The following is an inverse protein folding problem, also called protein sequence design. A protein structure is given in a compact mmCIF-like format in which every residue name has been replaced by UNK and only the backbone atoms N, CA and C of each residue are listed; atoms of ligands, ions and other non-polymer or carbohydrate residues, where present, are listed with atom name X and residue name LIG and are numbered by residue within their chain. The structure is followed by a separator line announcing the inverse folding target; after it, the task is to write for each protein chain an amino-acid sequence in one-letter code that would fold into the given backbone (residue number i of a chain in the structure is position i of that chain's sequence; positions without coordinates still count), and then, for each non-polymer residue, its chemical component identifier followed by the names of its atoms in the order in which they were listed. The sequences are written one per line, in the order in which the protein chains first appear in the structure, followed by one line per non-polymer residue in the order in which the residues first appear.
data_IF_321852052723
#
_entry.id   IF_321852052723
#
_cell.length_a   1.000
_cell.length_b   1.000
_cell.length_c   1.000
_cell.angle_alpha   90.00
_cell.angle_beta   90.00
_cell.angle_gamma   90.00
#
_symmetry.space_group_name_H-M   'P 1'
#
loop_
_entity.id
_entity.type
_entity.pdbx_description
1 polymer ?
#
# COMPACT_ATOMS: atom_id res chain seq x y z
N UNK A 1 -4.84 -15.51 26.04
CA UNK A 1 -4.57 -15.74 24.46
C UNK A 1 -4.84 -14.48 24.14
N UNK A 2 -4.01 -14.05 23.56
CA UNK A 2 -3.96 -12.77 22.65
C UNK A 2 -5.26 -13.01 21.06
N UNK A 3 -5.86 -12.29 21.63
CA UNK A 3 -7.35 -12.04 19.95
C UNK A 3 -6.20 -11.77 19.16
N UNK A 4 -6.72 -12.32 17.99
CA UNK A 4 -6.29 -12.08 17.12
C UNK A 4 -6.82 -10.03 16.61
N UNK A 5 -5.68 -9.72 16.39
CA UNK A 5 -6.12 -7.66 16.08
C UNK A 5 -5.71 -7.10 17.44
N UNK A 6 -4.76 -7.89 18.28
CA UNK A 6 -4.54 -7.02 19.86
C UNK A 6 -2.89 -7.36 19.78
N UNK A 7 -2.35 -6.04 19.69
CA UNK A 7 -0.90 -6.19 19.94
C UNK A 7 -0.79 -6.06 21.74
N UNK A 8 0.40 -6.47 22.30
CA UNK A 8 0.43 -6.08 23.63
C UNK A 8 0.72 -4.81 24.27
N UNK A 9 0.89 -3.66 23.27
CA UNK A 9 0.86 -2.42 22.88
C UNK A 9 -0.59 -1.42 22.70
N UNK A 10 -1.62 -2.05 22.99
CA UNK A 10 -3.18 -2.05 22.27
C UNK A 10 -3.20 -1.49 21.23
N UNK A 11 -2.13 -1.17 20.07
CA UNK A 11 -2.34 -1.25 18.79
C UNK A 11 -3.02 -2.68 17.84
N UNK A 12 -4.35 -1.56 17.30
CA UNK A 12 -4.57 -2.42 16.20
C UNK A 12 -4.17 -2.75 14.72
N UNK A 13 -3.60 -3.90 15.00
CA UNK A 13 -2.65 -4.41 13.78
C UNK A 13 -3.08 -5.70 12.67
N UNK A 14 -3.31 -5.86 12.06
CA UNK A 14 -3.65 -7.49 11.43
C UNK A 14 -2.80 -8.13 11.07
N UNK A 15 -2.16 -9.73 11.51
CA UNK A 15 -1.70 -10.34 11.93
C UNK A 15 -0.21 -10.44 10.83
N UNK A 16 -0.88 -10.38 9.31
CA UNK A 16 -0.60 -10.22 8.04
C UNK A 16 0.93 -9.24 8.26
N UNK A 17 0.47 -8.13 9.02
CA UNK A 17 1.90 -7.18 8.50
C UNK A 17 2.83 -7.48 9.67
N UNK A 18 2.64 -8.44 10.37
CA UNK A 18 3.58 -8.71 11.42
C UNK A 18 4.84 -9.72 11.00
N UNK A 19 4.01 -10.81 10.25
CA UNK A 19 4.85 -11.64 8.85
C UNK A 19 5.59 -10.76 8.02
N UNK A 20 5.06 -9.45 7.56
CA UNK A 20 5.56 -8.64 6.35
C UNK A 20 6.75 -8.25 7.07
N UNK A 21 6.55 -7.67 8.04
CA UNK A 21 7.93 -7.06 8.72
C UNK A 21 8.89 -7.75 9.22
N UNK A 22 8.47 -9.41 9.95
CA UNK A 22 9.56 -10.25 9.66
C UNK A 22 10.36 -10.62 8.92
N UNK A 23 9.62 -10.51 7.44
CA UNK A 23 10.19 -10.98 6.36
C UNK A 23 10.99 -9.47 5.78
N UNK A 24 10.24 -8.80 6.18
CA UNK A 24 11.03 -7.09 5.37
C UNK A 24 12.07 -6.90 5.91
N UNK A 25 12.71 -7.36 7.70
CA UNK A 25 13.63 -6.50 8.20
C UNK A 25 14.88 -8.15 7.77
N UNK A 26 14.35 -9.30 7.30
CA UNK A 26 15.72 -10.16 7.12
C UNK A 26 15.80 -10.12 6.04
N UNK A 27 15.22 -9.67 5.07
CA UNK A 27 15.69 -9.83 3.44
C UNK A 27 16.07 -8.49 2.76
N UNK A 28 15.29 -7.92 3.14
CA UNK A 28 15.59 -6.26 1.88
C UNK A 28 15.91 -4.79 3.12
N UNK A 29 15.70 -5.16 4.40
CA UNK A 29 16.11 -4.07 5.48
C UNK A 29 17.45 -2.96 4.76
N UNK A 30 18.02 -3.76 3.98
CA UNK A 30 19.73 -3.42 3.92
C UNK A 30 19.51 -2.56 2.61
N UNK A 31 18.70 -3.37 1.84
CA UNK A 31 18.46 -2.85 0.40
C UNK A 31 18.15 -1.62 0.24
N UNK A 32 16.53 -1.28 1.59
CA UNK A 32 15.42 -0.32 1.40
C UNK A 32 16.66 1.21 1.69
N UNK A 33 17.41 0.61 3.29
CA UNK A 33 18.08 1.76 3.41
C UNK A 33 19.12 2.20 2.84
N UNK A 34 19.80 1.50 1.86
CA UNK A 34 20.72 1.69 1.06
C UNK A 34 19.93 2.75 0.29
N UNK A 35 18.96 2.69 -0.62
CA UNK A 35 18.01 3.46 -1.51
C UNK A 35 18.20 5.01 -0.62
N UNK A 36 17.40 4.66 0.46
CA UNK A 36 17.26 5.94 0.90
C UNK A 36 18.29 7.17 1.73
N UNK A 37 19.76 6.16 2.24
CA UNK A 37 20.27 6.84 2.61
C UNK A 37 21.34 7.65 0.94
N UNK A 38 21.48 7.01 -0.34
CA UNK A 38 21.68 7.74 -1.23
C UNK A 38 20.83 9.32 -1.35
N UNK A 39 19.25 9.12 -1.29
CA UNK A 39 18.57 10.48 -0.97
C UNK A 39 18.54 11.37 0.46
N UNK A 40 19.26 10.93 1.45
CA UNK A 40 19.42 11.33 2.69
C UNK A 40 18.82 12.88 2.70
N UNK A 41 19.76 13.39 1.63
CA UNK A 41 19.14 15.26 1.56
C UNK A 41 17.66 15.52 1.33
N UNK A 42 17.13 14.58 1.08
CA UNK A 42 15.81 14.74 1.03
C UNK A 42 14.48 14.73 1.64
N UNK A 43 14.17 16.00 2.30
CA UNK A 43 13.04 15.56 3.54
C UNK A 43 11.48 14.89 3.15
N UNK A 44 11.46 15.53 1.73
CA UNK A 44 10.03 15.38 1.29
C UNK A 44 9.86 14.08 -0.07
N UNK A 45 8.72 13.41 0.52
CA UNK A 45 8.94 11.91 0.05
C UNK A 45 7.08 11.88 -0.89
N UNK A 46 7.24 10.95 -1.67
CA UNK A 46 5.46 10.81 -2.11
C UNK A 46 5.34 9.14 -2.61
N UNK A 47 4.61 8.76 -2.28
CA UNK A 47 3.88 7.51 -3.03
C UNK A 47 2.67 7.41 -3.25
N UNK A 48 3.04 7.02 -4.86
CA UNK A 48 1.87 6.32 -5.87
C UNK A 48 1.82 5.05 -5.65
N UNK A 49 0.79 4.84 -5.93
CA UNK A 49 0.48 3.21 -6.06
C UNK A 49 -1.35 3.09 -6.46
N UNK A 50 -1.44 1.40 -7.22
CA UNK A 50 -2.42 1.25 -7.94
C UNK A 50 -2.51 -0.54 -7.47
N UNK A 51 -3.63 -1.10 -7.90
CA UNK A 51 -4.19 -2.21 -7.06
C UNK A 51 -4.81 -3.15 -8.24
N UNK A 52 -4.59 -4.33 -8.86
CA UNK A 52 -4.79 -5.41 -9.52
C UNK A 52 -5.36 -6.78 -8.23
N UNK A 53 -6.66 -6.15 -8.15
CA UNK A 53 -7.20 -6.96 -6.85
C UNK A 53 -8.51 -7.51 -7.32
N UNK A 54 -8.97 -8.85 -7.03
CA UNK A 54 -10.17 -9.41 -7.66
C UNK A 54 -10.29 -9.93 -9.05
N UNK A 55 -9.79 -9.59 -9.60
CA UNK A 55 -9.59 -10.29 -11.29
C UNK A 55 -9.31 -11.77 -11.31
N UNK A 56 -10.47 -12.41 -11.23
CA UNK A 56 -11.09 -13.91 -11.74
C UNK A 56 -9.83 -14.51 -12.49
N UNK A 57 -9.71 -13.80 -13.56
CA UNK A 57 -8.58 -14.38 -14.71
C UNK A 57 -7.30 -14.34 -14.54
N UNK A 58 -6.77 -13.46 -13.66
CA UNK A 58 -5.37 -13.07 -12.66
C UNK A 58 -5.19 -14.54 -12.05
N UNK A 59 -3.79 -14.58 -12.32
CA UNK A 59 -3.35 -15.66 -11.13
C UNK A 59 -3.09 -15.15 -9.96
N UNK A 60 -3.24 -13.87 -9.71
CA UNK A 60 -2.33 -13.11 -8.42
C UNK A 60 -3.23 -11.89 -8.28
N UNK A 61 -3.37 -11.45 -6.86
CA UNK A 61 -3.70 -10.50 -6.42
C UNK A 61 -2.52 -9.27 -6.07
N UNK A 62 -2.71 -8.35 -6.77
CA UNK A 62 -1.33 -7.13 -6.77
C UNK A 62 -1.27 -5.92 -6.21
N UNK A 63 -0.48 -5.46 -4.82
CA UNK A 63 -0.72 -4.27 -5.34
C UNK A 63 1.05 -3.60 -5.16
N UNK A 64 0.67 -2.75 -5.79
CA UNK A 64 2.31 -2.10 -5.71
C UNK A 64 2.39 -0.38 -5.16
N UNK A 65 3.25 0.46 -4.67
CA UNK A 65 3.82 1.67 -4.50
C UNK A 65 4.97 1.35 -5.23
N UNK A 66 4.78 2.83 -5.53
CA UNK A 66 6.38 3.38 -6.25
C UNK A 66 6.49 4.61 -5.47
N UNK A 67 7.74 4.66 -4.03
CA UNK A 67 8.08 5.68 -3.94
C UNK A 67 9.40 6.60 -4.48
N UNK A 68 8.76 8.28 -4.45
CA UNK A 68 9.81 8.64 -5.17
C UNK A 68 10.17 10.07 -4.29
N UNK A 69 11.67 10.49 -4.39
CA UNK A 69 11.60 12.02 -3.90
C UNK A 69 10.83 12.85 -4.52
N UNK A 70 10.32 13.90 -3.72
CA UNK A 70 9.87 15.70 -4.06
C UNK A 70 10.79 16.02 -4.12
N UNK A 71 11.49 16.47 -5.81
CA UNK A 71 12.14 17.35 -6.54
C UNK A 71 11.66 18.48 -7.25
N UNK A 72 12.76 19.52 -7.14
CA UNK A 72 12.27 20.78 -7.57
C UNK A 72 11.50 20.81 -9.14
N UNK A 73 11.99 19.43 -9.58
CA UNK A 73 10.92 19.09 -11.02
C UNK A 73 9.92 18.44 -11.63
N UNK A 74 9.17 18.47 -10.68
CA UNK A 74 8.21 17.06 -10.06
C UNK A 74 7.09 17.31 -11.05
N UNK A 75 7.05 18.41 -11.68
CA UNK A 75 5.60 18.66 -12.76
C UNK A 75 6.56 18.15 -13.83
N UNK A 76 7.72 18.52 -14.51
CA UNK A 76 8.73 17.98 -15.52
C UNK A 76 9.04 16.84 -15.38
N UNK A 77 8.98 15.96 -14.35
CA UNK A 77 9.41 14.00 -14.56
C UNK A 77 7.69 14.36 -14.77
N UNK A 78 6.37 14.11 -14.27
CA UNK A 78 5.53 14.23 -14.58
C UNK A 78 4.81 13.83 -16.63
N UNK A 79 5.15 15.75 -16.60
CA UNK A 79 5.05 15.51 -18.30
C UNK A 79 6.11 14.40 -18.56
N UNK A 80 7.43 14.18 -18.11
CA UNK A 80 7.95 12.71 -19.10
C UNK A 80 7.71 11.91 -18.98
N UNK A 81 7.00 11.68 -17.54
CA UNK A 81 5.95 10.29 -17.76
C UNK A 81 4.72 9.99 -18.53
N UNK A 82 4.41 11.50 -18.83
CA UNK A 82 2.94 11.12 -19.56
C UNK A 82 3.15 10.96 -21.02
N UNK A 83 4.62 11.50 -21.31
CA UNK A 83 5.12 11.16 -22.79
C UNK A 83 5.37 10.05 -23.06
N UNK A 84 6.43 9.27 -22.26
CA UNK A 84 7.08 7.88 -22.42
C UNK A 84 5.70 6.89 -22.21
N UNK A 85 5.30 6.82 -21.25
CA UNK A 85 4.00 5.89 -20.94
C UNK A 85 3.05 5.93 -21.54
N UNK A 86 2.02 5.03 -21.11
CA UNK A 86 0.12 4.42 -21.98
C UNK A 86 -0.56 5.26 -21.23
N UNK A 87 -1.46 5.70 -21.60
CA UNK A 87 -2.89 6.07 -21.27
C UNK A 87 -3.46 5.03 -20.50
N UNK A 88 -3.94 3.59 -21.19
CA UNK A 88 -4.43 2.78 -20.59
C UNK A 88 -3.92 1.06 -20.86
N UNK A 89 -3.21 0.77 -19.81
CA UNK A 89 -2.75 -0.27 -19.67
C UNK A 89 -3.52 -1.61 -20.91
N UNK A 90 -4.77 -1.78 -20.44
CA UNK A 90 -5.53 -2.96 -21.37
C UNK A 90 -5.36 -2.55 -22.51
N UNK A 91 -5.04 -0.94 -23.08
CA UNK A 91 -5.54 -0.99 -24.34
C UNK A 91 -3.67 -1.36 -25.18
N UNK A 92 -2.81 -1.39 -24.25
CA UNK A 92 -1.41 -1.58 -24.22
C UNK A 92 -1.06 -2.58 -25.11
N UNK A 93 -0.59 -2.63 -26.28
CA UNK A 93 0.28 -3.78 -27.30
C UNK A 93 2.01 -3.86 -26.78
N UNK A 94 2.67 -3.31 -26.49
CA UNK A 94 3.59 -3.17 -26.11
C UNK A 94 4.02 -1.87 -25.06
N UNK A 95 4.92 -2.14 -24.30
CA UNK A 95 5.27 -1.10 -23.22
C UNK A 95 6.53 -0.34 -24.03
N UNK A 96 6.78 1.21 -24.06
CA UNK A 96 7.83 1.81 -24.76
C UNK A 96 9.26 1.60 -23.97
N UNK A 97 10.33 1.05 -24.46
CA UNK A 97 11.21 0.74 -23.60
C UNK A 97 11.94 1.81 -22.71
N UNK A 98 12.03 3.32 -23.45
CA UNK A 98 12.38 4.32 -22.94
C UNK A 98 11.55 4.67 -21.85
N UNK A 99 10.53 4.57 -21.68
CA UNK A 99 9.39 4.05 -20.00
C UNK A 99 10.53 3.62 -19.44
N UNK A 100 10.28 1.87 -19.70
CA UNK A 100 10.91 1.13 -18.91
C UNK A 100 12.50 1.38 -18.71
N UNK A 101 13.47 2.10 -19.53
CA UNK A 101 14.48 2.73 -19.16
C UNK A 101 14.20 3.97 -18.11
N UNK A 102 13.60 4.59 -18.15
CA UNK A 102 13.14 6.03 -17.62
C UNK A 102 12.76 5.22 -15.73
N UNK A 103 12.01 4.28 -15.73
CA UNK A 103 11.80 3.25 -14.21
C UNK A 103 13.17 2.99 -13.82
N UNK A 104 13.96 1.89 -14.06
CA UNK A 104 15.24 1.51 -13.88
C UNK A 104 16.51 2.84 -13.57
N UNK A 105 16.38 3.85 -14.58
CA UNK A 105 17.21 4.64 -14.03
C UNK A 105 16.78 6.03 -13.41
N UNK A 106 15.52 6.05 -12.82
CA UNK A 106 14.85 7.38 -11.77
C UNK A 106 15.31 6.95 -10.81
N UNK A 107 15.52 7.55 -9.79
CA UNK A 107 15.17 7.32 -7.88
C UNK A 107 13.45 6.91 -7.75
N UNK A 108 13.20 5.90 -8.04
CA UNK A 108 11.90 5.38 -7.74
C UNK A 108 12.14 3.46 -6.95
N UNK A 109 12.00 3.42 -6.45
CA UNK A 109 11.84 2.27 -5.60
C UNK A 109 10.05 1.66 -5.09
N UNK A 110 10.17 0.54 -6.16
CA UNK A 110 8.74 -0.11 -5.98
C UNK A 110 8.48 -0.87 -5.04
N UNK A 111 7.65 -1.23 -4.29
CA UNK A 111 7.25 -2.36 -3.54
C UNK A 111 6.07 -2.92 -3.52
N UNK A 112 5.92 -4.06 -4.10
CA UNK A 112 4.84 -4.91 -4.89
C UNK A 112 4.68 -6.29 -3.77
N UNK A 113 3.58 -6.19 -2.98
CA UNK A 113 2.55 -7.09 -2.24
C UNK A 113 1.76 -7.99 -2.75
N UNK A 114 2.09 -9.26 -3.76
CA UNK A 114 1.55 -10.49 -3.66
C UNK A 114 0.43 -11.13 -2.87
N UNK A 115 -0.83 -11.30 -2.96
CA UNK A 115 -1.47 -12.21 -2.14
C UNK A 115 -2.31 -13.00 -3.06
N UNK A 116 -2.76 -14.27 -1.72
CA UNK A 116 -3.79 -14.98 -2.50
C UNK A 116 -4.70 -14.37 -3.11
N UNK A 117 -5.55 -15.05 -4.01
CA UNK A 117 -6.75 -15.24 -4.38
C UNK A 117 -7.77 -15.41 -3.00
N UNK A 118 -8.33 -14.25 -3.21
CA UNK A 118 -9.52 -14.30 -1.98
C UNK A 118 -9.28 -14.19 -0.52
N UNK A 119 -7.90 -13.97 -0.53
CA UNK A 119 -7.57 -13.89 1.11
C UNK A 119 -8.75 -12.94 1.62
N UNK A 120 -8.53 -13.31 2.99
CA UNK A 120 -9.44 -13.15 4.20
C UNK A 120 -8.48 -12.74 5.05
N UNK A 121 -8.83 -11.26 5.79
CA UNK A 121 -8.07 -10.55 7.02
C UNK A 121 -8.34 -12.29 8.33
N UNK A 122 -9.26 -13.28 8.43
CA UNK A 122 -9.64 -14.04 9.01
C UNK A 122 -9.96 -14.97 8.37
N UNK A 123 -9.53 -16.33 8.52
CA UNK A 123 -9.50 -17.49 7.83
C UNK A 123 -10.78 -18.43 8.28
N UNK A 124 -11.17 -18.16 9.38
CA UNK A 124 -12.28 -18.33 10.13
C UNK A 124 -13.80 -17.74 10.13
N UNK A 125 -13.91 -16.53 10.59
CA UNK A 125 -14.70 -15.62 10.86
C UNK A 125 -14.24 -13.95 10.64
N UNK A 126 -14.33 -13.66 9.30
CA UNK A 126 -13.77 -12.29 8.97
C UNK A 126 -14.77 -11.22 9.59
N UNK A 127 -15.85 -11.47 9.51
CA UNK A 127 -16.98 -10.65 9.90
C UNK A 127 -16.57 -10.32 11.68
N UNK A 128 -16.61 -11.24 12.08
CA UNK A 128 -16.12 -11.06 13.72
C UNK A 128 -14.70 -10.76 13.87
N UNK A 129 -13.92 -11.14 13.57
CA UNK A 129 -12.81 -10.33 13.29
C UNK A 129 -12.54 -8.53 13.08
N UNK A 130 -13.53 -8.13 11.81
CA UNK A 130 -13.54 -7.19 11.81
C UNK A 130 -14.18 -5.92 12.85
N UNK A 131 -15.28 -6.69 13.43
CA UNK A 131 -15.89 -6.29 14.66
C UNK A 131 -15.37 -5.76 15.34
N UNK A 132 -14.69 -6.78 15.93
CA UNK A 132 -13.81 -6.93 17.21
C UNK A 132 -12.63 -5.56 16.85
N UNK A 133 -11.52 -5.54 15.87
CA UNK A 133 -10.94 -4.63 15.37
C UNK A 133 -11.71 -2.88 15.30
N UNK A 134 -12.55 -2.42 15.17
CA UNK A 134 -13.17 -1.98 15.31
C UNK A 134 -13.77 -1.53 16.48
N UNK A 135 -14.80 -2.27 17.23
CA UNK A 135 -14.57 -2.13 18.73
C UNK A 135 -13.29 -1.52 19.77
N UNK A 136 -12.49 -2.45 19.16
CA UNK A 136 -11.11 -2.07 20.28
C UNK A 136 -10.30 -0.71 19.51
N UNK A 137 -10.60 -0.14 17.72
CA UNK A 137 -9.86 0.93 17.62
C UNK A 137 -11.14 2.20 18.51
N UNK A 138 -12.27 2.17 18.70
CA UNK A 138 -13.21 2.92 18.74
C UNK A 138 -12.54 3.43 20.50
N UNK A 139 -12.39 1.62 20.87
CA UNK A 139 -12.02 2.00 22.98
C UNK A 139 -10.21 2.78 22.78
N UNK A 140 -9.50 2.90 21.89
CA UNK A 140 -8.56 3.29 21.91
C UNK A 140 -8.75 5.00 21.48
N UNK A 141 -9.36 4.90 20.63
CA UNK A 141 -9.94 6.51 20.51
C UNK A 141 -10.95 7.04 21.39
N UNK A 142 -11.45 6.76 22.24
CA UNK A 142 -12.16 7.08 23.63
C UNK A 142 -10.98 7.32 24.47
N UNK A 143 -9.99 6.52 24.52
CA UNK A 143 -8.74 6.55 25.44
C UNK A 143 -8.01 7.59 25.42
N UNK A 144 -8.07 8.29 24.22
CA UNK A 144 -7.11 8.79 23.57
C UNK A 144 -7.86 10.61 24.03
N UNK A 145 -9.02 10.28 23.70
CA UNK A 145 -10.32 11.35 23.82
C UNK A 145 -10.30 11.77 25.65
N UNK A 146 -10.41 11.15 26.30
CA UNK A 146 -10.24 11.07 27.92
C UNK A 146 -9.01 11.61 28.55
N UNK A 147 -8.02 10.95 27.98
CA UNK A 147 -6.67 11.61 28.26
C UNK A 147 -6.02 13.20 27.54
N UNK A 148 -6.15 13.65 26.06
CA UNK A 148 -6.26 14.69 25.60
C UNK A 148 -6.90 15.36 25.86
N UNK A 149 -8.15 15.43 25.41
CA UNK A 149 -9.53 16.02 25.09
C UNK A 149 -9.88 15.75 23.66
N UNK A 150 -10.77 15.85 23.73
CA UNK A 150 -12.44 15.81 22.08
C UNK A 150 -11.34 17.42 21.18
N UNK A 151 -10.56 16.35 20.38
CA UNK A 151 -10.02 17.25 19.39
C UNK A 151 -10.94 16.70 17.85
N UNK A 152 -11.00 17.57 16.71
CA UNK A 152 -11.90 17.01 15.58
C UNK A 152 -11.16 16.27 14.77
N UNK A 153 -10.09 15.68 14.92
CA UNK A 153 -9.72 14.77 14.59
C UNK A 153 -9.95 13.28 14.77
N UNK A 154 -10.14 13.09 16.36
CA UNK A 154 -10.43 12.22 17.34
C UNK A 154 -11.97 11.89 17.40
N UNK A 155 -12.97 12.78 17.49
CA UNK A 155 -14.39 12.56 16.82
C UNK A 155 -14.56 12.40 15.41
N UNK A 156 -14.21 12.64 14.63
CA UNK A 156 -14.00 12.40 13.32
C UNK A 156 -13.30 10.61 12.55
N UNK A 157 -12.50 10.64 13.49
CA UNK A 157 -11.77 8.87 13.61
C UNK A 157 -12.62 8.21 14.60
N UNK A 158 -13.41 8.53 15.59
CA UNK A 158 -14.28 7.83 15.68
C UNK A 158 -15.58 7.25 15.44
N UNK A 159 -16.25 8.53 14.76
CA UNK A 159 -17.58 8.42 14.17
C UNK A 159 -16.64 7.66 12.77
N UNK A 160 -15.75 7.62 12.17
CA UNK A 160 -15.62 6.66 10.99
C UNK A 160 -16.06 5.25 11.53
N UNK A 161 -15.10 4.73 12.54
CA UNK A 161 -14.90 3.12 13.08
C UNK A 161 -16.27 2.96 13.44
N UNK A 162 -17.11 3.90 14.20
CA UNK A 162 -18.46 3.41 14.13
C UNK A 162 -18.99 3.38 13.12
N UNK A 163 -19.08 3.86 12.40
CA UNK A 163 -19.63 3.86 11.16
C UNK A 163 -19.38 3.00 10.26
N UNK A 164 -18.00 1.91 10.42
CA UNK A 164 -17.51 0.64 10.03
C UNK A 164 -18.00 -0.17 10.51
N UNK A 165 -18.14 -0.18 11.55
CA UNK A 165 -18.50 -1.20 12.92
C UNK A 165 -19.72 -1.59 12.42
N UNK A 166 -20.98 -0.41 12.13
CA UNK A 166 -22.44 -0.72 11.84
C UNK A 166 -22.50 -1.40 10.43
N UNK A 167 -21.23 -1.26 9.38
CA UNK A 167 -21.80 -1.38 7.96
C UNK A 167 -21.47 -3.09 8.13
N UNK A 168 -20.44 -3.28 8.79
CA UNK A 168 -19.75 -5.04 9.52
C UNK A 168 -21.00 -5.53 9.45
N UNK A 169 -21.36 -5.08 10.87
CA UNK A 169 -23.05 -5.53 11.31
C UNK A 169 -24.12 -6.28 10.52
N UNK A 170 -24.02 -5.35 9.32
CA UNK A 170 -25.38 -5.64 8.58
C UNK A 170 -25.40 -6.96 7.94
N UNK A 171 -26.09 -7.78 7.92
CA UNK A 171 -26.16 -8.38 6.87
C UNK A 171 -26.33 -8.35 5.68
N UNK A 172 -25.59 -8.91 4.81
CA UNK A 172 -25.39 -8.18 3.36
C UNK A 172 -24.49 -7.27 2.76
N UNK A 173 -23.04 -6.98 3.84
CA UNK A 173 -22.44 -6.16 4.00
C UNK A 173 -21.27 -6.90 2.60
N UNK A 174 -20.61 -5.62 1.88
CA UNK A 174 -19.74 -6.31 1.22
C UNK A 174 -17.99 -5.63 2.21
N UNK A 175 -17.97 -7.00 2.66
CA UNK A 175 -17.26 -7.58 3.53
C UNK A 175 -15.42 -7.39 2.39
N UNK A 176 -15.82 -7.83 1.33
CA UNK A 176 -14.32 -7.77 0.21
C UNK A 176 -13.89 -6.39 0.08
N UNK A 177 -14.79 -5.20 -0.03
CA UNK A 177 -14.56 -4.23 -0.28
C UNK A 177 -13.65 -3.77 0.98
N UNK A 178 -14.43 -4.07 1.68
CA UNK A 178 -14.13 -3.29 3.72
C UNK A 178 -12.46 -4.09 4.03
N UNK A 179 -12.68 -5.11 3.48
CA UNK A 179 -11.16 -6.24 3.32
C UNK A 179 -9.84 -5.10 2.72
N UNK A 180 -10.30 -5.03 1.73
CA UNK A 180 -9.18 -4.32 0.49
C UNK A 180 -9.23 -3.13 1.01
N UNK A 181 -9.59 -2.07 1.79
CA UNK A 181 -9.68 -0.82 2.37
C UNK A 181 -8.70 -0.90 3.50
N UNK A 182 -8.88 -2.38 4.50
CA UNK A 182 -8.00 -2.17 5.65
C UNK A 182 -6.86 -2.97 5.19
N UNK A 183 -6.67 -3.70 4.43
CA UNK A 183 -5.33 -3.94 3.66
C UNK A 183 -4.26 -2.85 3.29
N UNK A 184 -4.72 -2.72 2.27
CA UNK A 184 -4.19 -1.05 1.54
C UNK A 184 -3.97 -0.37 2.66
N UNK A 185 -4.55 0.05 3.53
CA UNK A 185 -4.58 1.60 4.63
C UNK A 185 -3.43 1.17 5.32
N UNK A 186 -3.52 -0.65 5.74
CA UNK A 186 -2.67 -1.00 6.78
C UNK A 186 -0.80 -1.27 6.19
N UNK A 187 -1.13 -1.69 5.00
CA UNK A 187 0.50 -1.82 3.74
C UNK A 187 0.89 -0.47 3.81
N UNK A 188 0.03 0.83 3.42
CA UNK A 188 0.70 1.88 3.16
C UNK A 188 1.22 2.64 4.29
N UNK A 189 0.49 2.69 5.21
CA UNK A 189 0.93 2.88 6.67
C UNK A 189 2.27 2.21 6.83
N UNK A 190 2.50 0.89 6.84
CA UNK A 190 3.50 0.21 7.07
C UNK A 190 4.77 0.70 6.37
N UNK A 191 4.73 0.83 4.82
CA UNK A 191 5.33 1.30 4.10
C UNK A 191 6.06 2.93 4.58
N UNK A 192 5.18 3.40 4.54
CA UNK A 192 5.19 5.09 5.07
C UNK A 192 6.09 4.73 6.29
N UNK A 193 5.58 4.46 7.41
CA UNK A 193 6.52 4.55 9.03
C UNK A 193 8.11 3.20 8.27
N UNK A 194 8.51 2.60 7.20
CA UNK A 194 9.44 2.31 7.57
C UNK A 194 10.59 3.15 6.57
N UNK A 195 9.72 4.67 5.47
CA UNK A 195 10.20 5.39 5.23
C UNK A 195 10.52 6.12 5.91
N UNK A 196 9.93 6.61 7.30
CA UNK A 196 10.50 7.49 8.16
C UNK A 196 11.27 6.98 9.24
N UNK A 197 11.51 5.64 9.47
CA UNK A 197 12.39 5.01 10.07
C UNK A 197 14.04 5.41 9.43
N UNK A 198 13.48 5.59 7.65
CA UNK A 198 15.25 5.08 6.79
C UNK A 198 15.84 6.31 6.46
N UNK A 199 14.98 7.11 6.25
CA UNK A 199 15.43 8.95 6.14
C UNK A 199 15.09 9.72 7.27
N UNK A 200 15.25 11.50 7.16
CA UNK A 200 14.38 12.48 8.04
C UNK A 200 13.59 12.72 7.08
N UNK A 201 12.61 12.60 7.25
CA UNK A 201 11.20 13.06 6.54
C UNK A 201 10.62 14.29 7.40
N UNK A 202 9.74 15.36 6.53
CA UNK A 202 9.55 16.11 7.46
C UNK A 202 7.81 16.08 6.87
N UNK A 203 7.59 15.25 5.20
CA UNK A 203 6.29 15.28 4.89
C UNK A 203 6.49 14.05 3.98
N UNK A 204 5.57 13.16 3.91
CA UNK A 204 5.48 12.02 2.68
C UNK A 204 4.09 12.36 2.26
N UNK A 205 4.00 12.05 1.29
CA UNK A 205 2.41 12.10 0.91
C UNK A 205 2.19 10.56 -0.22
N UNK A 206 0.38 10.45 0.30
CA UNK A 206 0.31 9.09 -0.59
C UNK A 206 -1.10 9.50 -1.44
N UNK A 207 -0.83 9.32 -2.47
CA UNK A 207 -0.81 9.32 -3.87
C UNK A 207 -1.96 8.29 -4.93
N UNK A 208 -2.91 8.30 -3.93
CA UNK A 208 -3.63 6.48 -4.66
C UNK A 208 -4.62 7.18 -6.18
N UNK A 209 -4.60 6.28 -7.48
CA UNK A 209 -5.64 6.18 -8.05
C UNK A 209 -6.97 6.26 -7.66
N UNK A 210 -8.24 6.36 -8.19
CA UNK A 210 -9.37 6.61 -8.37
C UNK A 210 -10.05 5.00 -8.32
N UNK A 211 -9.55 4.32 -6.89
CA UNK A 211 -10.22 3.09 -6.92
C UNK A 211 -11.52 3.08 -5.71
N UNK A 212 -12.77 1.77 -6.09
CA UNK A 212 -13.37 1.94 -5.64
C UNK A 212 -13.34 2.16 -3.96
N UNK A 213 -12.14 1.54 -3.35
CA UNK A 213 -11.71 1.91 -2.22
C UNK A 213 -11.68 3.54 -2.00
N UNK A 214 -11.44 4.45 -2.73
CA UNK A 214 -11.53 5.49 -1.81
C UNK A 214 -12.76 5.96 -1.95
N UNK A 215 -13.99 5.51 -2.89
CA UNK A 215 -15.37 5.93 -2.96
C UNK A 215 -16.00 4.90 -2.16
N UNK A 216 -15.80 4.20 -0.83
CA UNK A 216 -16.43 3.52 -0.25
C UNK A 216 -17.34 4.03 0.38
N UNK A 217 -18.81 4.16 0.49
CA UNK A 217 -19.34 5.15 0.95
C UNK A 217 -19.67 6.14 1.54
N UNK A 218 -18.56 7.16 0.26
CA UNK A 218 -17.89 8.66 0.69
C UNK A 218 -19.07 9.26 1.49
N UNK A 219 -20.13 9.39 1.36
CA UNK A 219 -21.50 10.34 1.67
C UNK A 219 -21.66 9.84 3.35
N UNK A 220 -21.00 9.11 3.79
CA UNK A 220 -21.01 8.86 5.32
C UNK A 220 -19.92 9.12 5.64
N UNK A 221 -19.05 9.41 5.16
CA UNK A 221 -17.31 10.07 5.87
C UNK A 221 -16.73 11.43 5.57
N UNK A 222 -16.56 12.33 6.04
CA UNK A 222 -15.85 13.29 5.76
C UNK A 222 -14.70 13.81 4.87
N UNK A 223 -14.19 12.50 4.77
CA UNK A 223 -13.02 12.31 3.82
C UNK A 223 -13.17 10.74 3.57
N UNK A 224 -12.57 10.39 2.07
CA UNK A 224 -11.77 8.47 2.04
C UNK A 224 -11.59 7.94 2.93
N UNK A 225 -12.32 7.12 3.74
CA UNK A 225 -12.16 6.45 5.18
C UNK A 225 -10.80 5.32 5.03
N UNK A 226 -10.27 5.11 4.26
CA UNK A 226 -8.98 4.35 3.88
C UNK A 226 -8.14 5.56 4.04
N UNK A 227 -8.05 6.90 4.54
CA UNK A 227 -7.22 7.65 4.72
C UNK A 227 -7.23 7.62 6.10
N UNK A 228 -7.85 8.11 6.58
CA UNK A 228 -8.27 8.14 8.14
C UNK A 228 -7.99 6.43 8.82
N UNK A 229 -7.96 5.73 8.44
CA UNK A 229 -7.31 4.11 8.32
C UNK A 229 -5.86 4.19 8.78
N UNK A 230 -5.21 4.63 7.42
CA UNK A 230 -3.98 4.80 7.03
C UNK A 230 -3.14 5.52 8.16
N UNK A 231 -3.86 6.71 8.23
CA UNK A 231 -2.93 7.63 9.41
C UNK A 231 -3.41 7.23 10.49
N UNK A 232 -3.84 6.42 11.02
CA UNK A 232 -4.39 6.39 12.23
C UNK A 232 -3.29 5.16 12.84
N UNK A 233 -2.89 4.25 11.62
CA UNK A 233 -2.35 3.29 11.98
C UNK A 233 -0.68 3.55 11.90
N UNK A 234 -0.59 4.57 11.16
CA UNK A 234 0.69 5.33 10.79
C UNK A 234 1.42 6.09 12.48
N UNK A 235 0.51 7.04 12.98
CA UNK A 235 0.35 7.44 13.83
C UNK A 235 0.45 6.51 15.29
N UNK A 236 -0.18 5.35 15.14
CA UNK A 236 -0.14 3.64 16.18
C UNK A 236 1.42 3.82 15.55
N UNK A 237 2.19 3.39 14.99
CA UNK A 237 3.53 3.12 14.63
C UNK A 237 4.64 3.94 15.19
N UNK A 238 4.46 5.08 14.84
CA UNK A 238 5.17 6.42 14.83
C UNK A 238 5.28 6.64 16.61
N UNK A 239 4.24 6.74 17.25
CA UNK A 239 3.94 7.44 18.22
C UNK A 239 4.49 6.26 19.27
N UNK A 240 4.49 4.99 18.84
CA UNK A 240 4.88 4.16 19.72
C UNK A 240 6.82 3.75 19.69
N UNK A 241 7.43 4.26 18.63
CA UNK A 241 8.66 4.27 18.20
C UNK A 241 9.13 5.18 18.84
N UNK A 242 8.64 6.54 18.57
CA UNK A 242 9.40 7.77 18.75
C UNK A 242 7.77 8.76 19.39
N UNK A 243 7.78 9.01 20.70
CA UNK A 243 6.33 9.82 21.10
C UNK A 243 6.32 11.31 20.89
N UNK A 244 7.13 12.14 20.23
CA UNK A 244 7.76 13.35 19.80
C UNK A 244 7.86 13.16 18.22
N UNK A 245 7.40 12.61 17.51
CA UNK A 245 7.78 12.43 16.03
C UNK A 245 6.68 13.33 15.54
N UNK A 246 7.72 14.00 14.23
CA UNK A 246 6.74 15.47 13.85
C UNK A 246 6.31 15.10 11.78
N UNK A 247 6.54 14.03 11.54
CA UNK A 247 6.77 13.22 9.83
C UNK A 247 4.99 13.40 9.88
N UNK A 248 4.84 14.29 8.67
CA UNK A 248 3.59 14.45 8.35
C UNK A 248 3.08 13.05 7.20
N UNK A 249 2.60 12.80 7.24
CA UNK A 249 1.73 11.54 6.61
C UNK A 249 0.35 12.23 5.93
N UNK A 250 0.13 12.58 4.63
CA UNK A 250 -0.69 13.59 3.80
C UNK A 250 -1.28 12.58 2.65
N UNK A 251 -2.33 13.01 2.26
CA UNK A 251 -2.75 12.15 0.87
C UNK A 251 -3.40 13.39 -0.08
N UNK A 252 -2.96 12.65 -1.73
CA UNK A 252 -3.53 13.23 -2.59
C UNK A 252 -5.03 13.00 -2.79
N UNK A 253 -5.93 13.74 -2.46
CA UNK A 253 -7.43 13.95 -3.15
C UNK A 253 -7.62 13.57 -4.92
N UNK A 254 -7.88 13.15 -5.24
CA UNK A 254 -8.38 12.96 -6.82
C UNK A 254 -9.52 13.70 -6.58
N UNK A 255 -9.43 14.67 -7.94
CA UNK A 255 -10.51 15.47 -8.57
C UNK A 255 -11.31 14.56 -9.04
N UNK A 256 -12.91 14.95 -8.49
CA UNK A 256 -14.24 14.13 -8.62
C UNK A 256 -14.12 13.57 -10.12
N UNK A 257 -14.01 15.03 -10.94
CA UNK A 257 -14.27 14.81 -12.73
C UNK A 257 -13.02 15.04 -13.54
N UNK A 258 -12.35 14.69 -14.75
CA UNK A 258 -11.28 15.37 -15.07
C UNK A 258 -10.00 14.41 -14.68
N UNK A 259 -8.90 14.89 -15.48
CA UNK A 259 -7.67 14.59 -15.11
C UNK A 259 -7.29 14.41 -13.34
N UNK A 260 -6.78 13.34 -12.98
CA UNK A 260 -5.89 13.52 -11.65
C UNK A 260 -4.67 14.63 -11.85
N UNK A 261 -4.18 15.29 -11.46
CA UNK A 261 -2.82 16.22 -11.31
C UNK A 261 -1.54 15.03 -11.29
N UNK A 262 -2.10 13.88 -10.10
CA UNK A 262 -1.20 13.25 -10.63
C UNK A 262 -0.84 11.32 -11.46
N UNK A 263 -2.05 11.56 -12.45
CA UNK A 263 -2.32 10.49 -12.88
C UNK A 263 -1.23 10.03 -13.75
N UNK A 264 -0.24 10.70 -14.05
CA UNK A 264 0.67 10.03 -14.91
C UNK A 264 1.84 9.53 -14.45
N UNK A 265 1.95 9.94 -12.85
CA UNK A 265 2.64 8.92 -11.61
C UNK A 265 2.23 7.54 -11.58
N UNK A 266 0.89 7.88 -11.22
CA UNK A 266 -0.19 6.01 -11.10
C UNK A 266 0.46 5.33 -12.13
N UNK A 267 0.55 5.54 -13.44
CA UNK A 267 1.20 4.62 -14.62
C UNK A 267 2.26 3.45 -14.23
N UNK A 268 3.29 3.86 -13.56
CA UNK A 268 4.31 3.67 -13.09
C UNK A 268 3.73 1.77 -12.09
N UNK A 269 3.02 2.45 -10.69
CA UNK A 269 2.39 0.86 -10.16
C UNK A 269 1.53 0.52 -11.02
N UNK A 270 0.92 0.79 -11.91
CA UNK A 270 -0.41 0.50 -12.43
C UNK A 270 0.29 -0.99 -13.37
N UNK A 271 1.41 -0.53 -14.38
CA UNK A 271 2.50 -1.53 -14.84
C UNK A 271 2.70 -2.42 -14.38
N UNK A 272 3.56 -1.96 -12.98
CA UNK A 272 3.95 -3.26 -12.42
C UNK A 272 2.89 -4.10 -11.29
N UNK A 273 1.92 -3.34 -11.29
CA UNK A 273 0.59 -4.27 -10.60
C UNK A 273 0.28 -5.23 -11.40
N UNK A 274 -0.50 -4.73 -13.04
CA UNK A 274 -0.85 -5.55 -13.71
C UNK A 274 0.19 -6.76 -13.92
N UNK A 275 1.34 -6.34 -14.41
CA UNK A 275 2.54 -7.54 -14.74
C UNK A 275 2.21 -8.35 -13.70
N UNK A 276 2.22 -8.29 -12.41
CA UNK A 276 2.49 -8.97 -10.74
C UNK A 276 0.88 -9.72 -10.98
N UNK A 277 0.18 -8.57 -11.29
CA UNK A 277 -1.26 -9.84 -11.43
C UNK A 277 -1.28 -10.99 -12.53
N UNK A 278 -0.91 -10.29 -13.63
CA UNK A 278 -1.02 -11.38 -14.90
C UNK A 278 -0.12 -12.74 -14.85
N UNK A 279 1.40 -12.65 -14.10
CA UNK A 279 2.21 -13.22 -14.24
C UNK A 279 1.84 -15.11 -12.88
N UNK A 280 1.86 -15.82 -14.15
CA UNK A 280 1.82 -16.82 -13.32
C UNK A 280 3.15 -18.19 -12.84
N UNK A 281 3.80 -17.61 -11.82
CA UNK A 281 4.63 -17.90 -11.19
C UNK A 281 5.34 -19.41 -11.16
N UNK A 282 4.08 -20.53 -11.57
CA UNK A 282 4.07 -21.82 -11.06
C UNK A 282 4.48 -21.96 -12.58
N UNK A 283 4.69 -21.22 -13.83
CA UNK A 283 4.60 -21.93 -14.92
C UNK A 283 5.42 -21.15 -15.40
N UNK A 284 5.98 -19.81 -15.02
CA UNK A 284 6.87 -19.30 -15.68
C UNK A 284 6.36 -18.46 -16.63
N UNK A 285 4.93 -17.80 -16.91
CA UNK A 285 4.53 -17.40 -17.83
C UNK A 285 3.70 -15.74 -17.78
N UNK A 286 3.30 -15.27 -18.73
CA UNK A 286 2.79 -14.36 -18.42
C UNK A 286 1.70 -14.37 -19.82
N UNK A 287 0.64 -14.28 -19.53
CA UNK A 287 -0.57 -14.42 -21.18
C UNK A 287 -0.60 -13.20 -22.05
N UNK A 288 0.23 -12.38 -21.27
CA UNK A 288 0.26 -11.18 -22.31
C UNK A 288 1.42 -10.98 -22.87
N UNK A 289 2.63 -10.81 -23.67
CA UNK A 289 3.65 -10.69 -24.48
C UNK A 289 4.71 -8.75 -24.18
N UNK A 290 3.61 -8.36 -23.68
CA UNK A 290 3.53 -6.80 -23.32
C UNK A 290 4.44 -7.00 -21.53
N UNK A 291 4.02 -7.71 -21.15
CA UNK A 291 4.83 -8.12 -19.92
C UNK A 291 5.82 -8.36 -19.51
N UNK A 292 6.36 -9.43 -20.58
CA UNK A 292 7.71 -9.80 -20.53
C UNK A 292 9.04 -8.53 -20.60
N UNK A 293 9.10 -7.65 -21.22
CA UNK A 293 10.13 -6.60 -21.00
C UNK A 293 9.78 -5.52 -19.46
N UNK A 294 8.90 -5.68 -18.96
CA UNK A 294 8.11 -5.18 -17.68
C UNK A 294 8.76 -6.32 -16.69
N UNK A 295 9.13 -7.76 -16.73
CA UNK A 295 9.69 -8.70 -15.78
C UNK A 295 10.96 -8.69 -15.83
N UNK A 296 11.74 -8.79 -16.95
CA UNK A 296 12.92 -8.76 -17.76
C UNK A 296 13.83 -7.51 -17.46
N UNK A 297 13.20 -6.46 -17.53
CA UNK A 297 13.85 -5.00 -17.04
C UNK A 297 13.87 -4.50 -15.75
N UNK A 298 12.31 -4.22 -15.36
CA UNK A 298 11.97 -3.81 -13.86
C UNK A 298 11.81 -4.57 -12.56
N UNK A 299 11.36 -6.11 -12.50
CA UNK A 299 11.24 -6.55 -11.43
C UNK A 299 12.72 -7.59 -11.43
N UNK A 300 13.37 -7.40 -11.84
CA UNK A 300 14.72 -8.32 -12.05
C UNK A 300 15.27 -7.39 -11.04
N UNK A 301 15.07 -5.95 -10.81
CA UNK A 301 15.69 -5.16 -10.52
C UNK A 301 15.91 -5.30 -8.84
N UNK A 302 16.53 -5.78 -8.40
CA UNK A 302 16.08 -6.39 -7.15
C UNK A 302 16.10 -4.63 -6.03
N UNK A 303 16.94 -3.97 -6.68
CA UNK A 303 17.49 -2.31 -6.15
C UNK A 303 16.54 -1.42 -6.11
N UNK A 304 15.83 -1.94 -6.79
CA UNK A 304 14.60 -0.85 -6.89
C UNK A 304 13.19 -1.50 -7.29
N UNK A 305 13.20 -2.56 -7.02
CA UNK A 305 11.74 -3.77 -7.09
C UNK A 305 11.51 -4.68 -5.91
N UNK A 306 11.27 -4.29 -4.73
CA UNK A 306 11.33 -5.56 -3.82
C UNK A 306 9.45 -5.82 -3.88
N UNK A 307 9.42 -7.50 -4.03
CA UNK A 307 8.36 -8.05 -3.94
C UNK A 307 8.28 -8.89 -2.65
N UNK A 308 7.20 -9.15 -2.34
CA UNK A 308 6.39 -9.83 -1.30
C UNK A 308 5.64 -10.47 -1.67
N UNK A 309 5.32 -11.53 -1.16
CA UNK A 309 4.22 -12.36 -1.23
C UNK A 309 3.37 -12.71 0.04
N UNK A 310 1.98 -12.32 0.60
CA UNK A 310 1.34 -13.12 2.03
C UNK A 310 0.77 -13.97 1.47
N UNK A 311 0.93 -15.27 2.24
CA UNK A 311 -0.08 -16.60 2.19
C UNK A 311 -1.30 -16.08 3.79
N UNK A 312 -2.39 -16.67 3.10
CA UNK A 312 -3.29 -17.48 4.21
C UNK A 312 -3.11 -18.30 4.58
N UNK A 313 -2.37 -19.19 5.37
CA UNK A 313 -3.17 -20.68 5.81
C UNK A 313 -4.19 -20.77 6.93
N UNK A 314 -4.27 -21.98 7.06
CA UNK A 314 -5.48 -22.35 8.30
C UNK A 314 -5.41 -21.82 9.14
N UNK A 315 -3.92 -21.56 10.15
CA UNK A 315 -3.59 -21.37 11.17
C UNK A 315 -2.85 -19.48 11.16
N UNK A 316 -3.20 -19.04 10.41
CA UNK A 316 -2.86 -17.33 10.09
C UNK A 316 -1.99 -17.20 9.10
N UNK A 317 -1.12 -16.15 8.53
CA UNK A 317 -0.51 -15.73 7.99
C UNK A 317 0.65 -16.05 7.81
N UNK A 318 1.77 -15.98 6.44
CA UNK A 318 3.03 -16.08 5.94
C UNK A 318 3.47 -15.13 5.18
N UNK A 319 4.08 -14.27 5.40
CA UNK A 319 5.21 -13.40 4.37
C UNK A 319 6.38 -14.43 3.78
N UNK A 320 6.92 -13.45 2.47
CA UNK A 320 8.01 -14.30 1.69
C UNK A 320 8.38 -13.44 0.83
N UNK A 321 10.27 -13.29 0.83
CA UNK A 321 10.29 -12.21 -0.57
C UNK A 321 10.44 -13.11 -1.62
N UNK A 322 10.08 -12.84 -2.62
CA UNK A 322 10.36 -13.07 -4.19
C UNK A 322 10.72 -12.35 -4.91
N UNK A 323 12.31 -12.59 -4.98
CA UNK A 323 13.24 -12.35 -5.34
C UNK A 323 13.36 -13.25 -7.20
N UNK A 324 13.27 -11.94 -7.99
CA UNK A 324 13.38 -12.34 -9.66
C UNK A 324 14.98 -12.20 -10.06
N UNK A 325 14.74 -13.41 -10.97
CA UNK A 325 16.90 -13.46 -11.03
C UNK A 325 17.14 -13.17 -12.36
N UNK A 326 18.04 -12.22 -12.79
CA UNK A 326 17.91 -12.34 -14.27
C UNK A 326 19.48 -13.52 -14.65
N UNK A 327 19.08 -14.26 -15.38
CA UNK A 327 19.77 -15.52 -15.64
C UNK A 327 21.43 -15.12 -15.38
N UNK A 328 21.43 -13.99 -15.81
CA UNK A 328 23.07 -13.57 -15.47
C UNK A 328 23.46 -13.45 -13.90
N UNK A 329 22.87 -13.19 -12.90
CA UNK A 329 23.16 -12.79 -11.35
C UNK A 329 22.61 -14.36 -10.55
N UNK A 330 22.37 -15.47 -11.65
CA UNK A 330 22.26 -16.71 -10.24
C UNK A 330 23.04 -17.78 -9.91
#
# INVERSE_FOLDING_TARGET
MVHPGESKSGIVMHNFLIHLDETFNHHSHTLFLDFFNKNKNISKWMIFSDYALNDKKKPNDAITFSILPYTKNFLDIGDLVDKLSFKDIKNLKKVNSEFLHFINESEILNISILMDKNMKLDPFNEREALKTCYKTAINQVNQWIKNEGANENYIRLQKAYKTLLDEVSKQGSNLRNIRNIEIVSNLIAYVTFQVCKSTKIETIGWFSDRDNMLNHKIAKFSMPVIFDLANNLFHNLMSSNDSNYTEKFVFGLPEKTGSVWYDSFNRIPDLIAATLADYDYKKNMSSHAKFIPVIESILTNRKKCLIYKIHALANGFQAGYLPFFRPEEA
#
